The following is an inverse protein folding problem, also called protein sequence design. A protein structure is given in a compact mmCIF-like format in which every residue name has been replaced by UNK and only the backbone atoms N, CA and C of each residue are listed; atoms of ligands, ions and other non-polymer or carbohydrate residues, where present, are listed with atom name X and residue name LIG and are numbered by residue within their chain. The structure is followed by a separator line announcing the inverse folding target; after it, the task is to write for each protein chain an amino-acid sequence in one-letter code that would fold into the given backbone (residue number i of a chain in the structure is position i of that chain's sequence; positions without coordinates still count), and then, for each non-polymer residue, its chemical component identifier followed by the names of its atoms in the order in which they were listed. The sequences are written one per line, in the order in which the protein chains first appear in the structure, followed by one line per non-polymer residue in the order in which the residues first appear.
data_IF_187210730607
#
_entry.id   IF_187210730607
#
_cell.length_a   1.000
_cell.length_b   1.000
_cell.length_c   1.000
_cell.angle_alpha   90.00
_cell.angle_beta   90.00
_cell.angle_gamma   90.00
#
_symmetry.space_group_name_H-M   'P 1'
#
loop_
_entity.id
_entity.type
_entity.pdbx_description
1 polymer ?
#
# COMPACT_ATOMS: atom_id res chain seq x y z
N UNK A 1 1.56 -3.25 50.95
CA UNK A 1 2.60 -2.50 50.28
C UNK A 1 2.29 -3.62 48.70
N UNK A 2 1.54 -3.23 47.52
CA UNK A 2 1.43 -3.52 46.46
C UNK A 2 2.26 -3.53 45.21
N UNK A 3 3.46 -4.48 45.86
CA UNK A 3 3.87 -4.62 44.67
C UNK A 3 3.82 -4.80 43.33
N UNK A 4 3.74 -3.58 42.71
CA UNK A 4 3.23 -3.35 40.99
C UNK A 4 4.74 -4.11 40.15
N UNK A 5 5.08 -4.93 40.48
CA UNK A 5 6.29 -5.63 39.38
C UNK A 5 5.61 -6.42 38.83
N UNK A 6 5.81 -7.04 37.64
CA UNK A 6 5.50 -8.28 36.73
C UNK A 6 6.84 -8.28 35.95
N UNK A 7 7.08 -10.01 35.93
CA UNK A 7 8.54 -10.25 34.56
C UNK A 7 8.22 -9.88 33.10
N UNK A 8 9.24 -9.33 32.30
CA UNK A 8 9.56 -9.57 30.87
C UNK A 8 9.28 -10.57 30.70
N UNK A 9 8.17 -11.22 29.41
CA UNK A 9 7.84 -12.58 29.20
C UNK A 9 9.07 -12.60 27.76
N UNK A 10 10.17 -11.62 27.70
CA UNK A 10 11.14 -11.79 27.08
C UNK A 10 12.63 -12.20 27.28
N UNK A 11 12.67 -11.37 28.22
CA UNK A 11 14.25 -11.55 28.91
C UNK A 11 13.79 -11.91 30.58
N UNK A 12 12.52 -12.21 31.07
CA UNK A 12 12.52 -12.43 32.56
C UNK A 12 12.81 -11.41 33.56
N UNK A 13 13.11 -10.08 33.09
CA UNK A 13 13.64 -9.21 33.63
C UNK A 13 12.15 -8.13 34.70
N UNK A 14 12.49 -8.22 35.93
CA UNK A 14 10.98 -7.67 36.70
C UNK A 14 10.96 -6.20 36.05
N UNK A 15 10.07 -5.79 35.92
CA UNK A 15 9.43 -5.09 35.28
C UNK A 15 7.92 -4.32 36.00
N UNK A 16 7.83 -2.74 35.95
CA UNK A 16 6.73 -1.91 36.96
C UNK A 16 5.63 -2.35 36.01
N UNK A 17 4.42 -2.40 36.70
CA UNK A 17 3.51 -2.32 36.25
C UNK A 17 2.99 -0.72 35.44
N UNK A 18 2.69 -1.00 34.17
CA UNK A 18 2.64 0.59 33.25
C UNK A 18 4.26 0.86 32.64
N UNK A 19 5.12 0.05 32.70
CA UNK A 19 6.45 0.30 31.59
C UNK A 19 6.03 0.00 30.49
N UNK A 20 5.92 0.58 29.20
CA UNK A 20 5.51 0.25 27.94
C UNK A 20 6.88 -0.12 27.01
N UNK A 21 8.20 0.15 27.90
CA UNK A 21 9.45 -0.85 27.41
C UNK A 21 10.21 -1.33 28.72
N UNK A 22 10.85 -3.00 27.95
CA UNK A 22 11.93 -3.17 29.01
C UNK A 22 13.14 -2.49 29.15
N UNK A 23 13.55 -2.04 30.12
CA UNK A 23 14.79 -1.62 30.01
C UNK A 23 15.89 -2.56 30.26
N UNK A 24 15.69 -3.86 30.18
CA UNK A 24 16.64 -5.13 29.90
C UNK A 24 16.54 -5.29 28.34
N UNK A 25 15.94 -6.04 27.72
CA UNK A 25 15.52 -6.43 26.90
C UNK A 25 15.43 -5.11 25.59
N UNK A 26 15.20 -3.46 26.23
CA UNK A 26 14.33 -3.05 24.83
C UNK A 26 13.67 -3.02 24.07
N UNK A 27 12.68 -4.52 24.62
CA UNK A 27 10.97 -4.77 24.05
C UNK A 27 10.55 -3.89 24.17
N UNK A 28 9.70 -3.49 23.60
CA UNK A 28 8.12 -2.64 23.76
C UNK A 28 7.13 -3.83 23.95
N UNK A 29 6.57 -3.37 25.45
CA UNK A 29 5.57 -4.21 26.41
C UNK A 29 4.03 -3.72 25.43
N UNK A 30 4.08 -3.97 24.54
CA UNK A 30 2.33 -3.98 24.21
C UNK A 30 1.69 -4.65 25.20
N UNK A 31 1.03 -3.57 26.00
CA UNK A 31 0.00 -4.35 26.55
C UNK A 31 -1.30 -4.75 25.41
N UNK A 32 -1.81 -5.74 25.75
CA UNK A 32 -3.18 -6.22 24.56
C UNK A 32 -4.28 -5.38 24.03
N UNK A 33 -4.46 -4.58 25.20
CA UNK A 33 -5.10 -2.86 25.50
C UNK A 33 -4.28 -2.19 23.45
N UNK A 34 -3.38 -1.50 23.70
CA UNK A 34 -2.72 -0.71 23.36
C UNK A 34 -2.80 -1.35 21.71
N UNK A 35 -2.30 -2.95 21.42
CA UNK A 35 -2.75 -3.73 19.93
C UNK A 35 -3.46 -3.85 19.73
N UNK A 36 -4.54 -3.55 20.71
CA UNK A 36 -6.10 -3.39 19.59
C UNK A 36 -6.47 -1.83 19.06
N UNK A 37 -5.82 -1.21 20.32
CA UNK A 37 -5.91 0.53 19.44
C UNK A 37 -5.31 0.67 18.08
N UNK A 38 -4.25 -0.12 18.22
CA UNK A 38 -3.04 0.02 16.51
C UNK A 38 -3.73 -0.84 15.22
N UNK A 39 -4.42 -2.01 15.77
CA UNK A 39 -5.04 -2.87 14.68
C UNK A 39 -5.98 -2.15 14.27
N UNK A 40 -6.77 -1.94 15.23
CA UNK A 40 -8.57 -0.94 14.56
C UNK A 40 -8.12 0.30 13.62
N UNK A 41 -6.92 0.51 13.79
CA UNK A 41 -6.19 1.79 12.76
C UNK A 41 -5.58 1.15 12.21
N UNK A 42 -5.67 0.28 11.30
CA UNK A 42 -5.13 -0.33 10.48
C UNK A 42 -6.38 -1.14 9.53
N UNK A 43 -7.36 -1.39 9.86
CA UNK A 43 -8.45 -2.33 9.68
C UNK A 43 -9.29 -1.37 8.73
N UNK A 44 -9.34 -0.20 9.73
CA UNK A 44 -10.39 1.10 8.94
C UNK A 44 -9.59 1.87 7.51
N UNK A 45 -9.05 1.18 6.80
CA UNK A 45 -8.46 1.84 5.56
C UNK A 45 -8.76 1.30 4.05
N UNK A 46 -10.14 1.13 4.02
CA UNK A 46 -10.56 0.74 2.79
C UNK A 46 -9.62 1.49 1.16
N UNK A 47 -8.36 1.46 1.13
CA UNK A 47 -7.93 1.80 -0.12
C UNK A 47 -7.15 0.22 -0.97
N UNK A 48 -8.03 -0.45 -1.08
CA UNK A 48 -8.17 -0.99 -2.47
C UNK A 48 -8.58 0.10 -3.41
N UNK A 49 -7.60 0.74 -4.19
CA UNK A 49 -7.18 1.87 -5.17
C UNK A 49 -8.37 0.49 -6.45
N UNK A 50 -9.59 1.95 -6.81
CA UNK A 50 -10.87 0.81 -7.90
C UNK A 50 -10.24 1.60 -9.32
N UNK A 51 -9.10 0.02 -9.17
CA UNK A 51 -8.68 0.85 -10.82
C UNK A 51 -9.66 -0.05 -11.65
N UNK A 52 -11.08 -0.43 -11.92
CA UNK A 52 -11.75 -0.38 -12.63
C UNK A 52 -12.27 0.53 -13.75
N UNK A 53 -12.23 1.45 -13.50
CA UNK A 53 -12.58 2.60 -14.03
C UNK A 53 -11.39 2.90 -15.03
N UNK A 54 -10.26 3.88 -14.65
CA UNK A 54 -9.13 4.01 -15.56
C UNK A 54 -8.40 2.35 -16.47
N UNK A 55 -9.04 1.15 -16.23
CA UNK A 55 -8.68 -0.06 -17.18
C UNK A 55 -9.47 -0.05 -18.35
N UNK A 56 -10.80 0.46 -18.56
CA UNK A 56 -11.23 0.30 -19.49
C UNK A 56 -10.71 1.76 -20.26
N UNK A 57 -10.57 2.82 -20.05
CA UNK A 57 -10.17 3.84 -20.82
C UNK A 57 -8.32 3.80 -21.21
N UNK A 58 -7.77 2.65 -20.66
CA UNK A 58 -7.00 2.24 -21.03
C UNK A 58 -7.00 1.14 -22.39
N UNK A 59 -7.64 0.25 -21.89
CA UNK A 59 -8.03 -0.90 -23.19
C UNK A 59 -8.57 0.31 -24.31
N UNK A 60 -9.07 0.91 -24.40
CA UNK A 60 -9.59 1.76 -25.23
C UNK A 60 -8.60 2.51 -26.14
N UNK A 61 -7.69 3.41 -25.45
CA UNK A 61 -6.24 3.87 -25.76
C UNK A 61 -5.65 2.61 -26.93
N UNK A 62 -5.14 1.79 -26.18
CA UNK A 62 -4.67 0.79 -27.02
C UNK A 62 -4.82 -0.11 -28.09
N UNK A 63 -6.47 -0.41 -28.11
CA UNK A 63 -7.50 0.08 -29.15
C UNK A 63 -6.97 0.76 -30.28
N UNK A 64 -7.13 2.12 -29.84
CA UNK A 64 -7.12 3.17 -31.28
C UNK A 64 -5.54 3.18 -31.25
N UNK A 65 -4.44 3.03 -30.68
CA UNK A 65 -3.26 2.97 -31.44
C UNK A 65 -2.63 2.31 -32.03
N UNK A 66 -3.51 0.98 -31.96
CA UNK A 66 -2.86 -0.29 -33.09
C UNK A 66 -4.14 -0.10 -34.08
N UNK A 67 -5.54 0.54 -34.10
CA UNK A 67 -5.97 0.97 -35.36
C UNK A 67 -5.28 1.95 -36.06
N UNK A 68 -5.32 3.36 -35.13
CA UNK A 68 -3.78 3.84 -35.88
C UNK A 68 -2.67 3.43 -36.71
N UNK A 69 -1.75 2.38 -35.74
CA UNK A 69 -0.86 2.02 -36.54
C UNK A 69 -0.89 1.25 -37.45
N UNK A 70 -2.02 0.20 -37.57
CA UNK A 70 -2.55 -0.51 -38.86
C UNK A 70 -2.75 0.46 -39.99
N UNK A 71 -3.72 1.04 -39.93
CA UNK A 71 -3.63 2.29 -40.77
C UNK A 71 -2.90 3.26 -41.16
N UNK A 72 -1.90 3.45 -40.26
CA UNK A 72 -0.48 4.47 -40.78
C UNK A 72 -0.12 4.08 -41.64
N UNK A 73 0.42 2.32 -42.32
CA UNK A 73 0.95 1.51 -43.24
C UNK A 73 0.37 2.07 -44.30
N UNK A 74 -1.08 2.24 -44.85
CA UNK A 74 -1.51 2.22 -46.02
C UNK A 74 -1.99 4.38 -46.12
N UNK A 75 -1.71 4.74 -45.28
CA UNK A 75 -1.77 6.19 -44.77
C UNK A 75 -0.65 7.14 -45.43
N UNK A 76 0.74 6.50 -45.28
CA UNK A 76 2.10 7.15 -45.27
C UNK A 76 1.95 7.48 -46.46
N UNK A 77 2.01 6.73 -47.44
CA UNK A 77 1.71 6.76 -49.01
C UNK A 77 0.97 7.80 -49.38
N UNK A 78 -0.17 7.57 -49.12
CA UNK A 78 -1.41 8.89 -49.50
C UNK A 78 -0.83 10.51 -49.14
N UNK A 79 -0.09 10.41 -47.96
CA UNK A 79 -0.33 11.65 -47.41
C UNK A 79 0.89 12.25 -47.78
N UNK A 80 2.28 11.27 -47.48
CA UNK A 80 3.54 11.88 -48.49
C UNK A 80 3.20 12.54 -49.96
N UNK A 81 2.43 11.66 -50.95
CA UNK A 81 1.90 12.04 -52.19
C UNK A 81 1.19 13.27 -52.13
N UNK A 82 0.13 13.61 -50.96
CA UNK A 82 -0.44 14.60 -50.95
C UNK A 82 -0.03 16.14 -50.21
N UNK A 83 1.17 16.01 -49.31
CA UNK A 83 1.98 17.37 -48.93
C UNK A 83 3.27 17.36 -49.84
N UNK A 84 3.44 16.67 -51.00
CA UNK A 84 4.85 16.82 -52.07
C UNK A 84 3.99 17.26 -53.56
N UNK A 85 2.82 17.49 -53.57
CA UNK A 85 2.65 18.56 -54.74
C UNK A 85 1.52 19.58 -53.30
#
# INVERSE_FOLDING_TARGET
MVDNYFDCPYCGQKLMKGAMKCVGCGKMLKTADEQQASIQKLKESPKGFDFTKPLKFIIFLVGLALIYHFFSDQITEIFNNLLKN
#
